data_IF_814809999160
#
_entry.id   IF_814809999160
#
_cell.length_a   1.000
_cell.length_b   1.000
_cell.length_c   1.000
_cell.angle_alpha   90.00
_cell.angle_beta   90.00
_cell.angle_gamma   90.00
#
_symmetry.space_group_name_H-M   'P 1'
#
loop_
_entity.id
_entity.type
_entity.pdbx_description
1 polymer ?
#
# COMPACT_ATOMS: atom_id res chain seq x y z
N UNK A 1 -21.00 -37.13 -72.37
CA UNK A 1 -19.71 -37.99 -72.82
C UNK A 1 -18.23 -37.67 -72.70
N UNK A 2 -17.31 -38.27 -72.53
CA UNK A 2 -16.12 -37.86 -72.52
C UNK A 2 -15.59 -36.81 -71.04
N UNK A 3 -15.06 -37.69 -70.43
CA UNK A 3 -13.51 -37.71 -69.75
C UNK A 3 -12.55 -37.33 -70.08
N UNK A 4 -11.71 -36.07 -69.35
CA UNK A 4 -10.20 -36.35 -69.77
C UNK A 4 -9.65 -35.73 -68.37
N UNK A 5 -8.27 -36.52 -68.40
CA UNK A 5 -6.98 -36.49 -66.95
C UNK A 5 -6.34 -36.32 -67.40
N UNK A 6 -5.19 -35.29 -67.15
CA UNK A 6 -3.75 -35.25 -67.60
C UNK A 6 -3.51 -34.58 -65.91
N UNK A 7 -2.85 -34.97 -64.66
CA UNK A 7 -1.33 -35.21 -64.96
C UNK A 7 -0.81 -33.66 -64.41
N UNK A 8 -0.59 -33.42 -63.49
CA UNK A 8 0.39 -33.11 -62.02
C UNK A 8 1.32 -31.77 -62.49
N UNK A 9 1.48 -31.53 -61.81
CA UNK A 9 2.39 -30.25 -61.14
C UNK A 9 3.07 -29.02 -61.79
N UNK A 10 3.29 -27.83 -61.58
CA UNK A 10 4.22 -27.22 -60.69
C UNK A 10 3.88 -25.51 -61.05
N UNK A 11 4.19 -24.95 -59.71
CA UNK A 11 4.40 -23.23 -59.57
C UNK A 11 3.95 -22.32 -58.85
N UNK A 12 4.52 -22.12 -58.04
CA UNK A 12 4.36 -20.60 -57.26
C UNK A 12 3.54 -20.36 -56.16
N UNK A 13 4.18 -21.04 -55.02
CA UNK A 13 4.97 -19.71 -53.91
C UNK A 13 4.18 -18.38 -53.92
N UNK A 14 2.82 -17.94 -52.90
CA UNK A 14 2.72 -16.75 -52.28
C UNK A 14 2.59 -17.42 -50.79
N UNK A 15 3.13 -17.25 -49.50
CA UNK A 15 2.85 -17.93 -48.43
C UNK A 15 2.63 -16.45 -47.79
N UNK A 16 1.28 -16.12 -47.88
CA UNK A 16 0.00 -15.46 -47.28
C UNK A 16 0.35 -15.52 -45.45
N UNK A 17 1.24 -15.30 -45.09
CA UNK A 17 1.35 -14.84 -43.52
C UNK A 17 0.42 -13.94 -43.18
N UNK A 18 -0.69 -13.83 -42.82
CA UNK A 18 -1.14 -13.08 -41.66
C UNK A 18 -1.18 -13.09 -40.00
N UNK A 19 0.03 -12.04 -40.00
CA UNK A 19 0.62 -11.83 -38.69
C UNK A 19 -0.54 -11.42 -37.74
N UNK A 20 -1.44 -12.00 -37.10
CA UNK A 20 -2.45 -11.56 -35.71
C UNK A 20 -1.61 -10.81 -35.06
N UNK A 21 -1.76 -9.55 -35.02
CA UNK A 21 -1.20 -8.72 -33.97
C UNK A 21 -1.97 -8.88 -32.64
N UNK A 22 -1.12 -9.74 -31.99
CA UNK A 22 -1.20 -9.41 -30.41
C UNK A 22 -1.24 -8.14 -30.05
N UNK A 23 -2.69 -7.12 -30.05
CA UNK A 23 -2.31 -6.50 -28.92
C UNK A 23 -2.20 -7.04 -27.30
N UNK A 24 -0.84 -6.75 -27.14
CA UNK A 24 -0.37 -6.87 -25.83
C UNK A 24 -1.00 -5.95 -24.42
N UNK A 25 -1.75 -6.00 -23.69
CA UNK A 25 -2.57 -5.38 -22.90
C UNK A 25 -1.24 -4.16 -22.23
N UNK A 26 -2.20 -3.22 -22.52
CA UNK A 26 -0.79 -1.73 -21.50
C UNK A 26 -0.63 -2.42 -20.46
N UNK A 27 0.35 -3.07 -20.10
CA UNK A 27 0.44 -2.58 -18.07
C UNK A 27 0.80 -1.73 -18.01
N UNK A 28 -0.69 -1.26 -17.25
CA UNK A 28 -0.60 -0.16 -16.22
C UNK A 28 0.69 0.26 -15.28
N UNK A 29 1.08 1.30 -15.77
CA UNK A 29 2.52 1.25 -15.45
C UNK A 29 2.76 1.77 -13.62
N UNK A 30 2.60 0.29 -12.92
CA UNK A 30 3.31 0.35 -10.86
C UNK A 30 3.52 1.91 -10.60
N UNK A 31 3.04 2.91 -10.24
CA UNK A 31 3.42 3.66 -9.66
C UNK A 31 4.05 3.58 -8.55
N UNK A 32 5.44 3.61 -8.56
CA UNK A 32 6.77 3.34 -7.21
C UNK A 32 5.63 3.87 -6.03
N UNK A 33 6.02 2.70 -5.03
CA UNK A 33 5.72 3.27 -3.82
C UNK A 33 6.45 4.45 -3.09
N UNK A 34 5.48 5.42 -2.30
CA UNK A 34 6.22 6.91 -2.19
C UNK A 34 7.51 5.95 -0.74
N UNK A 35 8.18 6.96 -0.96
CA UNK A 35 9.34 7.00 -0.02
C UNK A 35 9.42 7.50 1.42
N UNK A 36 9.57 6.68 2.63
CA UNK A 36 8.98 7.58 3.65
C UNK A 36 10.55 8.06 4.33
N UNK A 37 10.10 8.97 5.11
CA UNK A 37 11.12 9.92 5.93
C UNK A 37 10.17 9.73 7.38
N UNK A 38 11.18 9.30 8.62
CA UNK A 38 10.60 9.46 9.96
C UNK A 38 11.60 10.11 10.62
N UNK A 39 11.89 11.36 11.06
CA UNK A 39 12.20 12.47 11.89
C UNK A 39 13.65 12.53 10.55
N UNK A 40 13.41 13.00 9.51
CA UNK A 40 14.47 13.44 8.70
C UNK A 40 15.38 12.07 7.89
N UNK A 41 15.14 10.80 8.58
CA UNK A 41 16.01 9.64 8.11
C UNK A 41 14.93 8.65 7.09
N UNK A 42 15.37 8.18 5.98
CA UNK A 42 14.91 7.08 5.36
C UNK A 42 14.70 5.86 6.19
N UNK A 43 13.28 5.77 6.26
CA UNK A 43 12.90 4.61 6.59
C UNK A 43 12.36 3.50 5.65
N UNK A 44 13.11 2.33 5.44
CA UNK A 44 12.21 1.22 4.37
C UNK A 44 11.10 0.47 5.44
N UNK A 45 10.03 0.85 4.65
CA UNK A 45 8.90 -0.23 5.18
C UNK A 45 8.88 -1.70 4.82
N UNK A 46 8.51 -2.53 5.67
CA UNK A 46 8.23 -4.02 5.17
C UNK A 46 6.76 -3.96 4.20
N UNK A 47 6.18 -3.23 4.15
CA UNK A 47 5.02 -3.20 3.37
C UNK A 47 4.77 -1.42 2.72
N UNK A 48 4.77 -1.41 1.39
CA UNK A 48 4.20 -0.35 0.68
C UNK A 48 3.02 0.56 1.27
N UNK A 49 2.90 1.77 1.69
CA UNK A 49 1.74 2.75 1.49
C UNK A 49 0.80 2.66 0.52
N UNK A 50 -0.49 2.00 0.67
CA UNK A 50 -1.45 2.24 -0.46
C UNK A 50 -2.53 3.87 -0.19
N UNK A 51 -2.70 3.70 -1.42
CA UNK A 51 -4.04 5.00 -1.46
C UNK A 51 -5.21 3.85 -1.48
N UNK A 52 -6.08 4.25 -0.74
CA UNK A 52 -7.41 3.72 -0.78
C UNK A 52 -8.90 4.66 -0.35
N UNK A 53 -9.25 5.12 -1.00
CA UNK A 53 -10.87 5.87 -0.77
C UNK A 53 -10.18 7.58 -0.32
N UNK A 54 -9.09 7.67 -0.95
CA UNK A 54 -8.70 8.90 -1.35
C UNK A 54 -7.43 9.12 0.27
N UNK A 55 -7.12 8.05 0.73
CA UNK A 55 -6.07 8.17 1.62
C UNK A 55 -5.44 7.14 1.61
N UNK A 56 -3.76 8.14 2.37
CA UNK A 56 -2.85 7.12 2.34
C UNK A 56 -2.97 6.39 3.52
N UNK A 57 -3.32 4.82 3.54
CA UNK A 57 -2.07 3.61 4.65
C UNK A 57 -1.40 3.51 4.54
N UNK A 58 -0.49 3.48 5.33
CA UNK A 58 1.02 3.24 5.90
C UNK A 58 0.36 1.54 6.76
N UNK A 59 1.98 1.01 6.74
CA UNK A 59 2.12 -0.22 8.25
C UNK A 59 1.93 0.34 9.38
N UNK A 60 1.08 0.13 10.29
CA UNK A 60 1.19 0.74 11.45
C UNK A 60 2.35 0.44 12.37
N UNK A 61 3.00 -0.75 12.49
CA UNK A 61 4.09 -1.41 13.15
C UNK A 61 5.37 -0.29 12.89
N UNK A 62 6.03 -0.66 11.67
CA UNK A 62 7.14 -0.26 11.37
C UNK A 62 7.25 1.48 11.24
N UNK A 63 6.27 2.40 11.47
CA UNK A 63 5.66 3.57 11.81
C UNK A 63 5.81 3.70 12.89
N UNK A 64 4.72 3.09 13.68
CA UNK A 64 5.43 3.44 14.98
C UNK A 64 6.44 3.01 15.51
N UNK A 65 7.16 1.64 15.69
CA UNK A 65 8.47 1.55 15.62
C UNK A 65 9.70 2.32 15.53
N UNK A 66 9.66 3.18 14.13
CA UNK A 66 10.41 4.29 13.95
C UNK A 66 10.64 5.20 14.78
N UNK A 67 9.31 5.41 15.38
CA UNK A 67 8.75 6.21 16.21
C UNK A 67 9.29 6.21 17.71
N UNK A 68 9.89 5.08 17.99
CA UNK A 68 10.42 4.61 19.18
C UNK A 68 8.91 3.96 20.31
N UNK A 69 7.85 3.84 19.32
CA UNK A 69 6.98 3.09 20.16
C UNK A 69 7.39 1.46 20.05
N UNK A 70 6.49 0.86 21.28
CA UNK A 70 6.46 -0.43 21.15
C UNK A 70 5.03 -1.23 20.40
N UNK A 71 4.78 -1.96 19.60
CA UNK A 71 3.67 -2.20 19.45
C UNK A 71 3.54 -3.75 19.58
N UNK A 72 2.32 -4.07 20.57
CA UNK A 72 2.00 -5.62 20.51
C UNK A 72 0.73 -6.14 19.61
N UNK A 73 1.04 -7.18 19.36
CA UNK A 73 -0.85 -7.44 18.46
C UNK A 73 -1.19 -8.84 19.37
N UNK A 74 -2.61 -8.54 19.64
CA UNK A 74 -3.61 -10.16 19.92
C UNK A 74 -3.84 -10.22 18.92
N UNK A 75 -3.39 -11.81 18.44
CA UNK A 75 -4.65 -12.31 17.10
C UNK A 75 -5.15 -12.76 17.84
N UNK A 76 -5.85 -13.39 18.64
CA UNK A 76 -7.17 -13.73 19.48
C UNK A 76 -8.07 -12.71 19.41
N UNK A 77 -7.89 -11.26 19.55
CA UNK A 77 -8.35 -10.62 19.76
C UNK A 77 -8.93 -9.59 18.58
N UNK A 78 -7.82 -9.93 17.55
CA UNK A 78 -7.31 -8.66 16.11
C UNK A 78 -7.59 -7.33 16.36
N UNK A 79 -6.31 -7.28 18.17
CA UNK A 79 -6.13 -6.18 18.48
C UNK A 79 -4.56 -5.98 18.60
N UNK A 80 -3.92 -4.08 18.55
CA UNK A 80 -2.95 -3.84 18.45
C UNK A 80 -2.99 -2.96 19.83
N UNK A 81 -1.82 -3.21 20.44
CA UNK A 81 -1.77 -1.87 21.72
C UNK A 81 -0.26 -1.36 21.47
N UNK A 82 0.00 -0.09 21.12
CA UNK A 82 0.94 0.55 21.26
C UNK A 82 1.55 1.37 22.42
N UNK A 83 2.52 1.33 22.83
CA UNK A 83 3.38 2.63 23.89
C UNK A 83 4.25 3.38 23.31
N UNK A 84 4.11 4.36 23.78
CA UNK A 84 5.34 5.47 23.66
C UNK A 84 5.59 6.56 25.08
N UNK A 85 6.20 5.83 25.32
CA UNK A 85 6.32 6.65 26.91
C UNK A 85 5.15 6.30 27.59
N UNK A 86 4.60 7.46 27.99
CA UNK A 86 3.13 7.54 28.54
C UNK A 86 2.05 7.79 27.46
N UNK A 87 2.15 7.58 26.42
CA UNK A 87 0.95 7.27 25.54
C UNK A 87 0.50 5.96 25.33
N UNK A 88 -0.51 5.68 25.25
CA UNK A 88 -1.04 3.99 25.28
C UNK A 88 -1.99 4.54 23.83
N UNK A 89 -2.34 3.71 23.12
CA UNK A 89 -2.84 3.13 21.68
C UNK A 89 -3.47 2.17 21.74
N UNK A 90 -4.55 2.16 21.44
CA UNK A 90 -5.48 0.88 21.58
C UNK A 90 -6.09 1.11 20.39
N UNK A 91 -6.25 -0.11 19.23
CA UNK A 91 -6.94 -0.28 18.10
C UNK A 91 -7.04 -1.63 17.82
N UNK A 92 -8.50 -1.79 17.25
CA UNK A 92 -9.10 -3.03 16.91
C UNK A 92 -8.91 -3.13 15.10
N UNK A 93 -8.84 -4.24 14.71
CA UNK A 93 -8.66 -4.30 13.21
C UNK A 93 -10.12 -4.39 12.55
N UNK A 94 -10.46 -4.20 11.50
CA UNK A 94 -11.77 -3.66 10.72
C UNK A 94 -13.17 -2.51 11.63
N UNK A 95 -12.28 -1.91 12.69
CA UNK A 95 -12.95 -0.87 13.26
C UNK A 95 -12.81 0.71 13.00
N UNK A 96 -13.32 1.38 13.00
CA UNK A 96 -13.23 3.13 13.07
C UNK A 96 -12.68 3.58 13.93
N UNK A 97 -13.00 2.61 14.90
CA UNK A 97 -12.53 3.63 15.98
C UNK A 97 -11.35 3.34 17.03
N UNK A 98 -10.45 4.11 17.60
CA UNK A 98 -9.39 3.47 18.24
C UNK A 98 -9.30 4.20 19.61
N UNK A 99 -8.33 4.06 20.63
CA UNK A 99 -8.03 5.01 21.94
C UNK A 99 -6.80 5.02 21.65
N UNK A 100 -6.77 6.66 22.02
CA UNK A 100 -5.16 7.32 22.72
C UNK A 100 -5.66 7.66 23.93
N UNK A 101 -4.82 7.11 24.90
CA UNK A 101 -4.75 7.73 26.46
C UNK A 101 -6.17 7.64 27.05
N UNK A 102 -6.98 5.96 26.60
CA UNK A 102 -8.18 6.56 26.91
C UNK A 102 -9.37 7.44 26.30
N UNK A 103 -9.07 7.95 25.36
CA UNK A 103 -9.78 8.71 24.39
C UNK A 103 -9.97 8.32 22.81
N UNK A 104 -11.37 8.55 22.70
CA UNK A 104 -11.93 7.56 21.63
C UNK A 104 -11.11 8.61 19.94
N UNK A 105 -10.41 7.76 19.25
CA UNK A 105 -10.52 9.05 18.17
C UNK A 105 -11.03 7.72 16.87
N UNK A 106 -11.67 8.40 15.61
CA UNK A 106 -12.32 8.06 14.35
C UNK A 106 -11.40 7.89 13.45
N UNK A 107 -11.19 6.70 12.61
CA UNK A 107 -10.33 6.69 11.78
C UNK A 107 -11.20 6.82 10.17
N UNK A 108 -10.76 8.04 9.58
CA UNK A 108 -11.17 7.71 8.21
C UNK A 108 -11.15 7.11 7.27
N UNK A 109 -10.51 6.29 7.78
CA UNK A 109 -10.83 4.54 6.93
C UNK A 109 -10.42 3.52 7.80
N UNK A 110 -11.27 2.35 8.30
CA UNK A 110 -11.08 1.42 9.31
C UNK A 110 -9.93 0.99 9.31
N UNK A 111 -9.05 0.53 10.18
CA UNK A 111 -7.92 -0.20 10.38
C UNK A 111 -7.81 -1.59 9.55
N UNK A 112 -6.91 -1.91 8.13
CA UNK A 112 -7.26 -3.32 7.61
C UNK A 112 -5.85 -3.82 8.15
N UNK A 113 -6.25 -5.12 8.41
CA UNK A 113 -5.45 -6.83 7.75
C UNK A 113 -5.34 -6.69 6.10
N UNK A 114 -4.15 -6.12 5.85
CA UNK A 114 -3.22 -5.97 4.61
C UNK A 114 -2.56 -7.24 4.40
N UNK A 115 -2.81 -8.95 4.14
CA UNK A 115 -1.73 -9.88 3.88
C UNK A 115 -0.71 -10.48 5.05
N UNK A 116 -1.23 -9.49 6.72
CA UNK A 116 -0.36 -9.98 7.70
C UNK A 116 0.32 -8.63 8.41
N UNK A 117 -0.42 -7.90 7.64
CA UNK A 117 0.21 -5.85 8.27
C UNK A 117 -0.90 -5.32 8.01
N UNK A 118 -1.02 -4.57 9.40
CA UNK A 118 -1.90 -3.54 10.23
C UNK A 118 -1.42 -2.42 9.17
N UNK A 119 -3.04 -1.95 8.28
CA UNK A 119 -2.83 -0.82 7.50
C UNK A 119 -3.38 0.15 7.97
N UNK A 120 -3.20 1.21 8.54
CA UNK A 120 -3.82 2.62 9.11
C UNK A 120 -3.78 3.71 7.98
N UNK A 121 -4.72 4.99 8.60
CA UNK A 121 -4.88 6.14 8.05
C UNK A 121 -3.60 7.09 7.85
N UNK A 122 -2.45 7.47 7.52
CA UNK A 122 -1.29 8.58 7.93
C UNK A 122 -2.00 9.38 9.00
N UNK A 123 -2.93 9.97 9.19
CA UNK A 123 -3.34 11.03 9.76
C UNK A 123 -3.42 10.21 11.25
N UNK A 124 -3.79 9.39 11.20
CA UNK A 124 -3.94 8.27 12.45
C UNK A 124 -2.76 8.32 13.31
N UNK A 125 -1.55 8.23 12.45
CA UNK A 125 -0.04 8.38 13.37
C UNK A 125 0.08 9.44 13.92
N UNK A 126 -0.28 10.40 13.11
CA UNK A 126 -0.24 11.98 13.72
C UNK A 126 -0.08 12.00 14.91
N UNK A 127 -2.10 11.87 15.04
CA UNK A 127 -2.97 12.20 15.64
C UNK A 127 -2.28 11.54 17.28
N UNK A 128 -2.30 9.76 17.41
CA UNK A 128 -1.98 8.68 18.40
C UNK A 128 -0.68 9.07 18.73
N UNK A 129 0.55 9.61 18.22
CA UNK A 129 1.81 9.82 18.59
C UNK A 129 2.40 11.36 18.59
N UNK A 130 1.22 12.16 18.21
CA UNK A 130 1.39 13.89 18.59
C UNK A 130 2.58 14.17 17.08
N UNK A 131 2.56 13.54 16.69
CA UNK A 131 3.46 14.12 15.11
C UNK A 131 2.59 14.78 14.18
N UNK A 132 4.10 15.24 13.13
CA UNK A 132 3.24 15.73 12.13
C UNK A 132 3.62 14.79 11.17
N UNK A 133 2.58 14.67 10.10
CA UNK A 133 2.58 13.64 9.01
C UNK A 133 2.51 14.28 8.16
N UNK A 134 3.24 14.45 6.65
CA UNK A 134 2.36 14.98 5.46
C UNK A 134 2.84 14.54 4.38
N UNK A 135 2.00 14.22 2.72
CA UNK A 135 2.35 13.19 1.56
C UNK A 135 2.83 14.20 1.06
N UNK A 136 3.95 14.63 -0.08
CA UNK A 136 4.51 15.24 -0.53
C UNK A 136 4.01 14.50 -2.13
N UNK A 137 2.84 14.89 -2.97
CA UNK A 137 2.33 13.94 -4.27
C UNK A 137 2.78 14.11 -4.97
N UNK A 138 4.11 15.21 -6.01
CA UNK A 138 4.92 15.79 -6.74
C UNK A 138 6.13 14.69 -6.59
N UNK A 139 6.75 14.64 -4.88
CA UNK A 139 7.70 13.81 -4.70
C UNK A 139 7.93 12.49 -4.26
N UNK A 140 6.56 12.21 -4.48
CA UNK A 140 6.09 10.64 -3.90
C UNK A 140 6.81 10.11 -2.49
N UNK A 141 6.21 11.15 -1.75
CA UNK A 141 7.14 10.91 -0.44
C UNK A 141 6.28 11.55 1.04
N UNK A 142 6.76 11.02 2.04
CA UNK A 142 5.97 11.23 3.18
C UNK A 142 7.02 11.10 3.49
N UNK A 143 6.53 12.27 4.72
CA UNK A 143 7.18 12.55 6.04
C UNK A 143 6.51 12.72 7.57
N UNK A 144 7.01 12.10 7.87
CA UNK A 144 6.59 11.96 9.96
C UNK A 144 7.49 12.16 10.64
N UNK A 145 7.35 13.59 11.47
CA UNK A 145 8.15 14.33 12.06
C UNK A 145 7.78 14.67 13.98
N UNK A 146 8.60 14.31 14.94
CA UNK A 146 8.41 14.30 16.17
C UNK A 146 8.18 16.01 16.02
N UNK A 147 7.23 16.36 17.43
CA UNK A 147 6.90 17.72 17.17
C UNK A 147 8.13 17.91 18.92
N UNK A 148 8.36 18.74 18.13
CA UNK A 148 10.04 19.64 19.13
C UNK A 148 9.06 19.45 20.14
N UNK A 149 8.95 19.25 21.45
CA UNK A 149 8.72 19.46 22.83
C UNK A 149 10.08 20.69 23.10
N UNK A 150 9.51 21.67 23.55
CA UNK A 150 10.20 22.90 23.73
C UNK A 150 10.28 23.00 25.35
#
# INVERSE_FOLDING_TARGET
>A
MSTYRSKKAAGLLLAGILIAGAAAPAAEAAKEAPKVLVNGVNYALDKEPLVKDGRTLVPLRGIFEALGATVDWNQYEQTITATRGKNEIFLQVNKTKAKVNDMEIELSVPAQNMSGTTMVPLRFIAEALGTYCVYYADQNLITITDRVES
#
